data_IF_023675398679
#
_entry.id   IF_023675398679
#
_cell.length_a   1.000
_cell.length_b   1.000
_cell.length_c   1.000
_cell.angle_alpha   90.00
_cell.angle_beta   90.00
_cell.angle_gamma   90.00
#
_symmetry.space_group_name_H-M   'P 1'
#
loop_
_entity.id
_entity.type
_entity.pdbx_description
1 polymer ?
#
# COMPACT_ATOMS: atom_id res chain seq x y z
N UNK A 1 -11.43 -1.66 15.64
CA UNK A 1 -10.50 -1.90 16.42
C UNK A 1 -10.37 -1.39 17.46
N UNK A 2 -9.55 -2.03 18.59
CA UNK A 2 -9.85 -1.34 20.43
C UNK A 2 -7.71 -0.99 20.21
N UNK A 3 -7.79 -0.77 21.41
CA UNK A 3 -6.43 -0.20 22.37
C UNK A 3 -5.35 -1.47 22.41
N UNK A 4 -5.50 -2.43 22.52
CA UNK A 4 -4.80 -3.68 22.63
C UNK A 4 -4.66 -3.83 21.01
N UNK A 5 -5.10 -4.09 20.03
CA UNK A 5 -5.13 -4.08 19.05
C UNK A 5 -4.43 -2.94 18.35
N UNK A 6 -4.41 -1.72 18.55
CA UNK A 6 -3.70 -0.91 18.18
C UNK A 6 -1.84 -0.81 18.66
N UNK A 7 -1.84 -1.33 20.00
CA UNK A 7 -0.50 -1.61 20.71
C UNK A 7 0.20 -3.18 19.81
N UNK A 8 -0.53 -4.30 19.38
CA UNK A 8 -0.51 -5.30 18.72
C UNK A 8 0.48 -4.79 17.30
N UNK A 9 -0.73 -4.32 16.81
CA UNK A 9 0.36 -3.37 15.47
C UNK A 9 1.38 -2.74 15.48
N UNK A 10 1.51 -1.95 16.54
CA UNK A 10 2.81 -1.34 16.84
C UNK A 10 3.87 -1.50 16.74
N UNK A 11 3.83 -3.04 17.96
CA UNK A 11 4.96 -3.90 18.37
C UNK A 11 5.16 -4.69 17.27
N UNK A 12 4.20 -4.83 16.39
CA UNK A 12 5.32 -5.76 15.33
C UNK A 12 5.31 -4.69 13.99
N UNK A 13 4.86 -3.86 13.78
CA UNK A 13 5.59 -2.62 13.19
C UNK A 13 6.99 -2.39 12.93
N UNK A 14 7.00 -2.32 14.65
CA UNK A 14 8.39 -1.94 15.37
C UNK A 14 9.12 -2.82 15.21
N UNK A 15 9.10 -4.15 15.57
CA UNK A 15 9.89 -5.71 15.57
C UNK A 15 8.97 -6.55 14.65
N UNK A 16 8.89 -6.42 13.15
CA UNK A 16 8.45 -7.17 12.30
C UNK A 16 8.63 -8.99 12.27
N UNK A 17 10.28 -9.14 13.11
CA UNK A 17 10.27 -10.78 13.40
C UNK A 17 9.52 -10.91 15.01
N UNK A 18 9.18 -10.38 16.11
CA UNK A 18 9.15 -10.51 16.92
C UNK A 18 7.90 -11.68 17.34
N UNK A 19 7.81 -12.67 17.44
CA UNK A 19 7.25 -13.77 17.98
C UNK A 19 5.97 -13.71 18.82
N UNK A 20 4.75 -14.50 18.52
CA UNK A 20 3.51 -14.76 19.60
C UNK A 20 3.85 -14.80 21.15
N UNK A 21 4.52 -15.25 20.97
CA UNK A 21 5.19 -15.72 22.87
C UNK A 21 5.79 -14.39 23.40
N UNK A 22 6.74 -13.90 22.51
CA UNK A 22 7.12 -12.38 23.10
C UNK A 22 6.27 -11.31 23.37
N UNK A 23 5.98 -11.02 22.02
CA UNK A 23 4.81 -9.84 21.97
C UNK A 23 3.81 -10.17 23.25
N UNK A 24 3.33 -11.30 23.42
CA UNK A 24 2.03 -11.75 24.94
C UNK A 24 2.91 -11.14 25.57
N UNK A 25 3.90 -11.69 25.89
CA UNK A 25 5.19 -11.24 27.05
C UNK A 25 5.23 -9.29 27.65
N UNK A 26 5.37 -8.80 26.26
CA UNK A 26 5.61 -7.56 26.30
C UNK A 26 4.34 -6.98 26.69
N UNK A 27 3.21 -7.04 26.05
CA UNK A 27 1.97 -6.60 25.87
C UNK A 27 1.22 -7.06 27.11
N UNK A 28 1.60 -7.85 28.37
CA UNK A 28 1.19 -8.45 29.61
C UNK A 28 -0.32 -9.32 29.12
N UNK A 29 -0.49 -10.13 28.08
CA UNK A 29 -1.86 -10.52 27.87
C UNK A 29 -1.42 -11.88 27.47
N UNK A 30 -2.23 -12.81 27.27
CA UNK A 30 -2.18 -14.30 27.05
C UNK A 30 -1.86 -14.52 25.33
N UNK A 31 -0.98 -15.35 25.25
CA UNK A 31 -0.48 -15.79 23.75
C UNK A 31 -1.50 -15.92 23.43
N UNK A 32 -2.39 -16.58 23.41
CA UNK A 32 -3.89 -17.26 22.59
C UNK A 32 -4.50 -15.73 22.15
N UNK A 33 -4.60 -14.47 23.44
CA UNK A 33 -5.02 -13.76 23.19
C UNK A 33 -4.47 -12.95 22.04
N UNK A 34 -3.33 -13.02 21.70
CA UNK A 34 -2.51 -12.38 20.71
C UNK A 34 -2.95 -12.86 19.42
N UNK A 35 -2.79 -13.95 19.29
CA UNK A 35 -2.80 -14.35 18.27
C UNK A 35 -4.02 -15.01 17.48
N UNK A 36 -5.48 -14.92 18.25
CA UNK A 36 -6.62 -14.93 17.69
C UNK A 36 -7.07 -13.13 17.62
N UNK A 37 -6.15 -11.99 17.96
CA UNK A 37 -6.39 -10.46 17.62
C UNK A 37 -5.42 -10.41 16.37
N UNK A 38 -4.34 -11.18 16.03
CA UNK A 38 -3.83 -11.27 14.62
C UNK A 38 -4.31 -11.82 13.64
N UNK A 39 -5.44 -12.71 13.66
CA UNK A 39 -6.03 -13.83 13.43
C UNK A 39 -7.32 -12.74 12.55
N UNK A 40 -7.92 -12.08 13.78
CA UNK A 40 -9.02 -11.26 13.10
C UNK A 40 -8.79 -10.16 12.69
N UNK A 41 -7.43 -9.44 12.94
CA UNK A 41 -6.95 -8.36 11.88
C UNK A 41 -6.72 -8.38 10.83
N UNK A 42 -6.29 -9.84 10.39
CA UNK A 42 -5.77 -10.41 9.27
C UNK A 42 -7.34 -10.74 8.25
N UNK A 43 -7.80 -11.54 9.25
CA UNK A 43 -9.55 -11.68 8.05
C UNK A 43 -9.90 -10.62 7.99
N UNK A 44 -9.83 -9.50 8.80
CA UNK A 44 -10.58 -8.37 8.45
C UNK A 44 -9.77 -7.40 7.19
N UNK A 45 -8.69 -7.52 6.72
CA UNK A 45 -8.01 -7.24 6.04
C UNK A 45 -7.37 -5.93 6.50
N UNK A 46 -7.61 -5.52 8.17
CA UNK A 46 -6.24 -4.33 8.57
C UNK A 46 -5.19 -4.81 8.42
N UNK A 47 -4.84 -6.26 8.73
CA UNK A 47 -3.50 -6.63 8.21
C UNK A 47 -3.51 -7.67 6.46
N UNK A 48 -2.82 -6.72 5.70
CA UNK A 48 -2.61 -7.34 4.56
C UNK A 48 -1.80 -8.05 4.26
N UNK A 49 -0.51 -8.13 5.10
CA UNK A 49 0.27 -9.24 5.08
C UNK A 49 1.63 -9.29 5.96
N UNK A 50 2.12 -10.24 6.08
CA UNK A 50 3.53 -10.02 6.43
C UNK A 50 4.99 -10.24 6.14
N UNK A 51 4.85 -9.76 4.88
CA UNK A 51 6.08 -9.96 4.35
C UNK A 51 7.28 -8.55 4.28
N UNK A 52 8.09 -8.79 3.75
CA UNK A 52 9.08 -7.65 4.16
C UNK A 52 8.50 -6.47 3.34
N UNK A 53 8.78 -5.24 3.75
CA UNK A 53 8.81 -3.68 3.63
C UNK A 53 9.78 -3.92 2.28
N UNK A 54 9.63 -4.05 0.60
CA UNK A 54 11.38 -3.57 -0.27
C UNK A 54 11.36 -2.44 -0.66
N UNK A 55 12.05 -1.67 -0.63
CA UNK A 55 12.63 -0.52 -1.22
C UNK A 55 13.11 -0.80 -2.67
N UNK A 56 12.45 0.15 -3.72
CA UNK A 56 12.79 0.02 -4.94
C UNK A 56 14.13 0.95 -5.31
N UNK A 57 14.24 1.61 -4.56
CA UNK A 57 15.41 2.26 -4.74
C UNK A 57 16.35 1.05 -4.59
N UNK A 58 16.80 0.79 -3.35
CA UNK A 58 17.85 -0.43 -3.21
C UNK A 58 17.40 -1.58 -4.16
N UNK A 59 16.76 -1.33 -5.11
CA UNK A 59 16.44 -2.86 -5.80
C UNK A 59 17.13 -2.53 -7.42
N UNK A 60 16.99 -1.07 -6.88
CA UNK A 60 18.44 -0.27 -8.19
C UNK A 60 17.26 0.52 -9.37
N UNK A 61 16.24 0.84 -8.65
CA UNK A 61 14.94 1.78 -8.92
C UNK A 61 14.60 3.18 -8.81
N UNK A 62 15.72 3.71 -8.33
CA UNK A 62 15.40 5.15 -7.36
C UNK A 62 14.59 5.97 -8.16
N UNK A 63 14.01 5.84 -9.59
CA UNK A 63 13.65 6.99 -10.23
C UNK A 63 12.02 6.28 -9.60
N UNK A 64 10.98 7.32 -9.17
CA UNK A 64 9.30 7.18 -9.14
C UNK A 64 8.82 8.12 -9.66
N UNK A 65 7.75 8.18 -10.21
CA UNK A 65 6.91 8.75 -11.16
C UNK A 65 5.70 8.69 -10.76
N UNK A 66 4.47 9.48 -11.37
CA UNK A 66 3.11 9.16 -11.19
C UNK A 66 2.82 9.04 -12.46
N UNK A 67 2.05 8.43 -13.29
CA UNK A 67 1.49 8.20 -14.94
C UNK A 67 0.07 8.53 -14.97
N UNK A 68 -0.54 9.45 -15.24
CA UNK A 68 -2.24 9.37 -15.29
C UNK A 68 -2.46 8.90 -16.68
N UNK A 69 -3.24 8.65 -16.69
CA UNK A 69 -3.65 7.78 -18.34
C UNK A 69 -5.23 8.18 -18.27
N UNK A 70 -5.65 8.74 -19.28
CA UNK A 70 -7.01 8.93 -20.04
C UNK A 70 -7.46 7.51 -20.70
N UNK A 71 -8.71 6.48 -20.55
CA UNK A 71 -8.88 5.80 -20.89
C UNK A 71 -9.95 5.65 -21.67
N UNK A 72 -10.12 4.46 -22.66
CA UNK A 72 -11.37 4.78 -23.88
C UNK A 72 -12.33 3.88 -23.00
N UNK A 73 -13.64 4.41 -22.21
CA UNK A 73 -14.61 4.14 -21.35
C UNK A 73 -14.97 2.71 -21.44
N UNK A 74 -15.26 2.04 -22.52
CA UNK A 74 -16.22 0.97 -23.15
C UNK A 74 -15.84 -0.43 -22.80
N UNK A 75 -14.88 -0.39 -22.30
CA UNK A 75 -14.39 -2.47 -21.68
C UNK A 75 -13.40 -2.33 -21.07
N UNK A 76 -13.78 -2.90 -19.67
CA UNK A 76 -12.98 -4.18 -18.72
C UNK A 76 -11.34 -3.03 -18.20
N UNK A 77 -11.95 -2.26 -16.91
CA UNK A 77 -11.27 -1.72 -16.28
C UNK A 77 -10.51 -2.80 -15.17
N UNK A 78 -11.02 -3.77 -15.58
CA UNK A 78 -10.04 -5.10 -14.49
C UNK A 78 -9.09 -5.45 -15.35
N UNK A 79 -9.81 -5.86 -16.46
CA UNK A 79 -8.72 -6.11 -18.02
C UNK A 79 -7.66 -5.09 -17.94
N UNK A 80 -8.14 -4.32 -18.00
CA UNK A 80 -6.93 -2.91 -18.44
C UNK A 80 -5.97 -2.83 -16.79
N UNK A 81 -6.23 -3.37 -15.58
CA UNK A 81 -5.23 -3.19 -14.30
C UNK A 81 -4.60 -4.40 -14.63
N UNK A 82 -5.12 -5.88 -15.08
CA UNK A 82 -4.33 -6.84 -15.31
C UNK A 82 -3.00 -6.68 -16.08
N UNK A 83 -3.39 -5.79 -17.51
CA UNK A 83 -2.36 -5.57 -17.97
C UNK A 83 -1.52 -4.76 -17.56
N UNK A 84 -1.58 -3.74 -16.77
CA UNK A 84 -1.07 -2.43 -15.81
C UNK A 84 -0.03 -3.96 -14.90
N UNK A 85 -0.28 -4.46 -14.35
CA UNK A 85 0.11 -4.91 -13.17
C UNK A 85 1.17 -6.15 -13.87
N UNK A 86 1.14 -6.46 -15.03
CA UNK A 86 2.16 -7.05 -15.98
C UNK A 86 3.03 -6.59 -16.30
N UNK A 87 3.21 -5.11 -16.05
CA UNK A 87 4.42 -4.48 -16.20
C UNK A 87 4.85 -4.40 -15.04
N UNK A 88 6.38 -5.17 -14.23
CA UNK A 88 6.86 -5.44 -12.93
C UNK A 88 7.29 -3.81 -13.07
N UNK A 89 7.85 -2.81 -13.56
CA UNK A 89 7.76 -1.18 -13.25
C UNK A 89 6.32 -0.85 -13.00
N UNK A 90 5.21 -0.71 -12.83
CA UNK A 90 4.12 -0.13 -12.32
C UNK A 90 3.88 -1.12 -10.96
N UNK A 91 3.58 0.02 -9.53
CA UNK A 91 3.57 -0.32 -7.87
C UNK A 91 2.45 -0.42 -7.92
N UNK A 92 1.20 0.52 -8.28
CA UNK A 92 0.07 1.22 -7.97
C UNK A 92 -0.52 1.47 -9.02
N UNK A 93 -2.10 0.97 -9.14
CA UNK A 93 -3.01 1.20 -10.33
C UNK A 93 -4.25 1.65 -9.15
N UNK A 94 -4.83 2.87 -9.72
CA UNK A 94 -5.58 3.66 -8.59
C UNK A 94 -6.50 4.62 -9.86
N UNK A 95 -8.22 3.72 -9.68
CA UNK A 95 -9.09 4.82 -10.41
C UNK A 95 -9.23 6.01 -9.73
N UNK A 96 -8.82 7.10 -10.69
CA UNK A 96 -9.13 8.72 -10.04
C UNK A 96 -10.26 9.23 -10.38
N UNK A 97 -10.67 10.37 -9.67
CA UNK A 97 -11.70 11.85 -10.22
C UNK A 97 -10.17 12.64 -10.83
N UNK A 98 -11.24 13.36 -11.82
CA UNK A 98 -10.25 15.00 -11.74
C UNK A 98 -9.66 14.79 -13.30
N UNK A 99 -8.38 15.18 -13.44
CA UNK A 99 -7.61 15.36 -15.03
C UNK A 99 -6.96 13.97 -15.57
N UNK A 100 -8.33 12.90 -15.45
CA UNK A 100 -8.32 11.48 -16.28
C UNK A 100 -8.60 10.54 -15.40
N UNK A 101 -8.26 9.30 -15.55
CA UNK A 101 -9.28 8.02 -15.38
C UNK A 101 -8.24 7.20 -14.49
N UNK A 102 -7.21 6.75 -14.82
CA UNK A 102 -6.18 6.27 -14.12
C UNK A 102 -4.74 6.95 -13.21
N UNK A 103 -4.41 6.60 -12.28
CA UNK A 103 -3.19 7.05 -11.46
C UNK A 103 -2.40 5.84 -11.53
N UNK A 104 -1.14 5.50 -12.15
CA UNK A 104 -0.51 4.43 -11.93
C UNK A 104 0.91 5.39 -10.86
N UNK A 105 1.57 4.53 -10.16
CA UNK A 105 2.87 4.71 -9.56
C UNK A 105 3.76 4.01 -10.04
N UNK A 106 4.61 4.60 -10.75
CA UNK A 106 5.90 3.54 -11.61
C UNK A 106 6.85 3.91 -11.06
N UNK A 107 8.37 2.77 -10.78
CA UNK A 107 9.52 3.09 -10.91
C UNK A 107 10.31 2.84 -12.22
N UNK A 108 11.64 3.07 -11.86
CA UNK A 108 12.48 2.94 -12.82
C UNK A 108 14.31 3.44 -12.86
N UNK A 109 14.96 2.66 -13.60
CA UNK A 109 16.31 2.49 -12.89
C UNK A 109 17.06 3.79 -13.39
N UNK A 110 16.28 4.96 -14.29
CA UNK A 110 16.49 5.92 -14.93
C UNK A 110 15.86 6.78 -15.64
N UNK A 111 15.92 7.83 -15.95
CA UNK A 111 14.95 8.54 -16.74
C UNK A 111 14.69 7.94 -18.09
N UNK A 112 15.89 7.31 -19.24
CA UNK A 112 15.82 6.81 -20.03
C UNK A 112 14.96 4.88 -19.61
N UNK A 113 15.23 4.45 -19.13
CA UNK A 113 14.57 3.54 -18.03
C UNK A 113 12.92 3.69 -18.22
N UNK A 114 12.54 5.09 -17.29
CA UNK A 114 11.28 5.28 -17.20
C UNK A 114 10.28 6.01 -18.75
N UNK A 115 11.35 6.09 -19.54
CA UNK A 115 10.71 6.05 -20.92
C UNK A 115 9.99 4.58 -21.40
N UNK A 116 10.87 3.51 -21.33
CA UNK A 116 10.73 2.41 -21.62
C UNK A 116 9.20 2.10 -20.66
N UNK A 117 9.26 2.05 -19.79
CA UNK A 117 7.94 1.95 -18.55
C UNK A 117 6.41 2.61 -19.38
N UNK A 118 6.96 4.20 -19.76
CA UNK A 118 5.90 4.67 -20.19
C UNK A 118 5.37 4.25 -21.42
N UNK A 119 6.28 3.85 -22.51
CA UNK A 119 6.29 3.12 -24.07
C UNK A 119 5.34 1.98 -23.63
N UNK A 120 5.56 0.79 -22.43
CA UNK A 120 4.74 -0.46 -22.49
C UNK A 120 3.21 0.10 -21.73
N UNK A 121 3.47 1.15 -20.82
CA UNK A 121 1.77 1.78 -20.36
C UNK A 121 0.99 1.88 -21.89
N UNK A 122 1.74 3.05 -22.84
CA UNK A 122 1.23 3.18 -23.67
C UNK A 122 0.57 2.21 -25.02
N UNK A 123 1.67 1.16 -24.82
CA UNK A 123 1.41 0.02 -25.62
C UNK A 123 0.10 -0.75 -25.16
N UNK A 124 -0.47 -0.51 -23.95
CA UNK A 124 -1.78 -1.43 -23.05
C UNK A 124 -3.42 -0.64 -23.93
N UNK A 125 -3.54 -1.52 -24.23
CA UNK A 125 -5.09 -1.39 -24.94
C UNK A 125 -6.25 -0.53 -24.39
N UNK A 126 -6.27 0.54 -24.48
CA UNK A 126 -7.64 1.13 -24.08
C UNK A 126 -6.77 2.34 -23.51
N UNK A 127 -5.71 2.33 -23.28
CA UNK A 127 -5.04 3.70 -23.08
C UNK A 127 -5.01 4.83 -24.53
N UNK A 128 -5.50 6.31 -24.22
CA UNK A 128 -5.16 6.83 -25.02
C UNK A 128 -4.41 8.00 -25.18
N UNK A 129 -4.37 8.61 -23.63
CA UNK A 129 -3.43 9.76 -23.30
C UNK A 129 -2.37 9.20 -22.37
N UNK A 130 -1.50 9.78 -21.75
CA UNK A 130 -0.58 9.87 -20.72
C UNK A 130 -0.24 11.02 -20.03
N UNK A 131 -0.12 11.54 -18.55
CA UNK A 131 0.86 12.38 -18.74
C UNK A 131 1.92 12.28 -17.21
N UNK A 132 3.07 12.15 -17.28
CA UNK A 132 3.73 11.83 -16.18
C UNK A 132 4.34 12.56 -15.48
N UNK A 133 4.38 12.80 -14.15
CA UNK A 133 5.43 13.69 -13.22
C UNK A 133 6.29 12.53 -12.61
N UNK A 134 7.69 12.81 -12.47
CA UNK A 134 8.60 12.30 -12.04
C UNK A 134 8.32 12.92 -10.23
N UNK A 135 8.29 12.08 -9.06
CA UNK A 135 8.71 12.83 -8.33
C UNK A 135 10.38 12.64 -7.86
N UNK A 136 10.49 14.02 -7.31
CA UNK A 136 11.94 14.59 -7.18
C UNK A 136 12.49 13.72 -5.83
N UNK A 137 11.69 13.87 -4.77
CA UNK A 137 11.63 13.41 -3.54
C UNK A 137 10.65 12.74 -2.53
N UNK A 138 10.41 11.37 -1.60
CA UNK A 138 9.79 11.39 -1.29
C UNK A 138 9.74 11.66 0.56
N UNK A 139 9.02 13.10 0.51
CA UNK A 139 9.15 13.91 1.55
C UNK A 139 8.14 13.18 2.77
N UNK A 140 7.39 11.83 2.27
CA UNK A 140 6.80 11.04 3.69
C UNK A 140 6.32 10.08 2.66
N UNK A 141 7.02 9.38 3.35
CA UNK A 141 7.13 7.70 2.50
C UNK A 141 5.31 6.99 3.06
N UNK A 142 4.93 6.56 2.07
CA UNK A 142 3.45 5.50 2.69
C UNK A 142 3.59 5.11 3.52
N UNK A 143 2.41 4.77 4.64
CA UNK A 143 2.43 4.87 5.83
C UNK A 143 1.00 4.85 6.74
N UNK A 144 0.96 3.62 7.32
CA UNK A 144 -0.51 3.75 7.96
C UNK A 144 -0.69 3.75 8.63
N UNK A 145 0.55 3.31 9.73
CA UNK A 145 1.10 3.40 11.07
C UNK A 145 0.07 4.55 11.98
N UNK A 146 0.55 5.91 11.82
CA UNK A 146 -0.51 6.90 12.05
C UNK A 146 -1.61 6.06 12.48
N UNK A 147 -2.69 5.90 11.45
CA UNK A 147 -3.80 5.53 11.27
C UNK A 147 -4.27 4.77 12.44
N UNK A 148 -3.46 3.81 12.75
CA UNK A 148 -3.44 2.90 14.29
C UNK A 148 -4.05 3.51 14.80
N UNK A 149 -3.51 4.52 15.69
CA UNK A 149 -3.81 4.89 17.05
C UNK A 149 -4.87 5.80 17.10
N UNK A 150 -5.71 6.16 15.71
CA UNK A 150 -6.57 6.95 15.84
C UNK A 150 -7.91 6.24 15.75
N UNK A 151 -7.61 5.03 14.82
CA UNK A 151 -8.68 4.42 15.08
C UNK A 151 -9.14 3.50 16.33
N UNK A 152 -8.13 3.50 16.83
CA UNK A 152 -8.02 2.73 18.56
C UNK A 152 -9.16 4.05 19.52
N UNK A 153 -8.47 5.22 19.24
CA UNK A 153 -9.10 5.96 19.97
C UNK A 153 -10.35 6.35 19.81
N UNK A 154 -10.79 6.64 18.70
CA UNK A 154 -12.67 6.36 17.80
C UNK A 154 -12.99 5.20 18.21
N UNK A 155 -12.67 4.21 18.41
CA UNK A 155 -13.29 2.74 18.75
C UNK A 155 -13.89 3.16 20.72
N UNK A 156 -12.73 3.76 21.09
CA UNK A 156 -12.74 3.63 22.65
C UNK A 156 -14.01 4.95 22.63
N UNK A 157 -14.05 6.18 22.34
CA UNK A 157 -15.09 6.58 22.13
C UNK A 157 -16.47 6.74 21.79
N UNK A 158 -16.27 6.03 20.64
CA UNK A 158 -17.78 5.14 19.97
C UNK A 158 -18.56 3.95 20.96
N UNK A 159 -18.03 3.81 22.20
CA UNK A 159 -18.37 2.78 23.33
C UNK A 159 -19.02 3.33 24.31
N UNK A 160 -20.70 3.38 24.60
CA UNK A 160 -21.40 3.86 25.41
C UNK A 160 -20.88 3.87 26.57
N UNK A 161 -20.82 4.53 27.52
CA UNK A 161 -20.70 4.30 29.01
C UNK A 161 -21.68 4.02 29.44
N UNK A 162 -21.29 2.56 30.38
CA UNK A 162 -22.19 1.74 30.58
C UNK A 162 -22.37 2.08 32.49
#
# INVERSE_FOLDING_TARGET
MDQLDARILRLFAEEPRVGVLEASRRLGVARGTVQARLDRLTASGVVRGWGPDVDPGALGYPVTAFVTLEIRQHRGRDALAERLAAVPEVLEVHTITGAGDVLCRVVARSNADLQRTIDAIVAVEGVERTSTVIALAALVPYRAQPLVAVAADEAALARPRS
#
